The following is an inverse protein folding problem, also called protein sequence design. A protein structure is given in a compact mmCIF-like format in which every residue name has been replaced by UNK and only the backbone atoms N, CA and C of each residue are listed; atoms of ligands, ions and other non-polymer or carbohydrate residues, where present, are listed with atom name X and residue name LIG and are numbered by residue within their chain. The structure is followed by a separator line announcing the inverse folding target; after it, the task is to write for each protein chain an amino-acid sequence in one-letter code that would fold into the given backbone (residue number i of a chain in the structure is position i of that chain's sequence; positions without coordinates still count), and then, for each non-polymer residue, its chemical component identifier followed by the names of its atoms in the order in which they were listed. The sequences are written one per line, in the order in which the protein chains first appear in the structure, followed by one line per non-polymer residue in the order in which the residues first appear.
data_IF_728247478133
#
_entry.id   IF_728247478133
#
_cell.length_a   1.000
_cell.length_b   1.000
_cell.length_c   1.000
_cell.angle_alpha   90.00
_cell.angle_beta   90.00
_cell.angle_gamma   90.00
#
_symmetry.space_group_name_H-M   'P 1'
#
loop_
_entity.id
_entity.type
_entity.pdbx_description
1 polymer ?
#
# COMPACT_ATOMS: atom_id res chain seq x y z
N UNK A 1 -14.05 -9.05 10.17
CA UNK A 1 -14.07 -8.50 8.75
C UNK A 1 -12.98 -9.20 7.89
N UNK A 2 -12.42 -9.94 7.21
CA UNK A 2 -11.69 -10.39 6.75
C UNK A 2 -11.90 -8.91 5.57
N UNK A 3 -10.77 -8.18 4.85
CA UNK A 3 -10.79 -7.11 3.60
C UNK A 3 -10.35 -8.69 2.58
N UNK A 4 -11.77 -8.82 1.84
CA UNK A 4 -11.60 -9.75 0.82
C UNK A 4 -11.01 -9.44 -0.24
N UNK A 5 -9.68 -9.35 -0.50
CA UNK A 5 -9.36 -9.16 -1.97
C UNK A 5 -9.32 -10.71 -2.87
N UNK A 6 -10.52 -10.86 -3.11
CA UNK A 6 -10.86 -12.18 -3.83
C UNK A 6 -10.32 -12.12 -4.85
N UNK A 7 -9.05 -13.14 -4.74
CA UNK A 7 -7.98 -13.45 -5.96
C UNK A 7 -9.13 -13.75 -7.01
N UNK A 8 -9.20 -13.10 -8.21
CA UNK A 8 -10.09 -13.26 -9.14
C UNK A 8 -9.40 -11.55 -10.06
N UNK A 9 -8.66 -11.93 -10.51
CA UNK A 9 -7.69 -11.08 -11.20
C UNK A 9 -5.75 -10.77 -11.04
N UNK A 10 -5.30 -10.50 -11.84
CA UNK A 10 -3.93 -10.15 -11.87
C UNK A 10 -3.66 -9.16 -11.04
N UNK A 11 -4.47 -7.95 -10.75
CA UNK A 11 -4.78 -7.02 -10.53
C UNK A 11 -3.62 -6.39 -9.15
N UNK A 12 -2.90 -5.94 -8.57
CA UNK A 12 -2.29 -5.36 -7.70
C UNK A 12 -3.43 -4.57 -6.51
N UNK A 13 -3.13 -5.23 -4.96
CA UNK A 13 -4.34 -4.34 -4.20
C UNK A 13 -3.43 -3.30 -3.49
N UNK A 14 -3.56 -2.26 -3.90
CA UNK A 14 -2.57 -1.04 -3.00
C UNK A 14 -3.70 -0.49 -1.55
N UNK A 15 -3.08 -0.41 -0.40
CA UNK A 15 -3.54 0.01 0.48
C UNK A 15 -2.49 1.31 1.13
N UNK A 16 -3.73 2.42 1.18
CA UNK A 16 -3.34 3.62 1.81
C UNK A 16 -3.36 3.36 3.44
N UNK A 17 -2.19 3.82 4.21
CA UNK A 17 -2.45 3.71 5.66
C UNK A 17 -2.37 5.36 6.18
N UNK A 18 -3.52 5.75 6.14
CA UNK A 18 -4.01 7.26 6.16
C UNK A 18 -3.63 7.39 7.82
N UNK A 19 -3.33 8.46 8.02
CA UNK A 19 -2.74 9.35 9.77
C UNK A 19 -4.23 9.85 10.10
N UNK A 20 -5.17 9.92 9.04
CA UNK A 20 -5.82 10.85 9.75
C UNK A 20 -6.93 9.76 10.47
N UNK A 21 -7.13 10.24 11.92
CA UNK A 21 -8.57 9.55 12.66
C UNK A 21 -9.67 9.69 12.36
N UNK A 22 -10.38 10.56 11.35
CA UNK A 22 -11.73 11.35 11.30
C UNK A 22 -12.05 10.88 9.82
N UNK A 23 -11.43 11.02 8.87
CA UNK A 23 -11.83 11.03 7.56
C UNK A 23 -10.44 10.95 6.50
N UNK A 24 -10.24 9.49 6.33
CA UNK A 24 -9.10 9.16 5.33
C UNK A 24 -9.24 9.59 4.14
N UNK A 25 -8.14 9.82 3.52
CA UNK A 25 -8.19 10.37 2.35
C UNK A 25 -8.10 11.89 1.87
N UNK A 26 -8.31 12.30 2.68
CA UNK A 26 -8.72 13.85 2.57
C UNK A 26 -7.41 14.40 3.28
N UNK A 27 -6.52 14.26 4.12
CA UNK A 27 -5.10 14.92 4.84
C UNK A 27 -4.33 14.65 3.33
N UNK A 28 -3.77 16.37 3.52
CA UNK A 28 -2.64 16.43 2.51
C UNK A 28 -1.82 15.68 1.88
N UNK A 29 -1.48 14.81 3.08
CA UNK A 29 -0.63 13.54 2.26
C UNK A 29 -0.97 12.66 1.64
N UNK A 30 -1.68 12.39 2.32
CA UNK A 30 -2.78 11.38 1.70
C UNK A 30 -3.30 11.35 0.29
N UNK A 31 -3.75 12.91 0.18
CA UNK A 31 -4.52 13.02 -1.36
C UNK A 31 -2.99 13.08 -2.76
N UNK A 32 -1.87 13.67 -1.78
CA UNK A 32 -0.60 13.56 -2.81
C UNK A 32 -0.20 12.32 -2.92
N UNK A 33 -0.26 10.69 -1.70
CA UNK A 33 0.45 9.90 -1.87
C UNK A 33 -1.02 8.72 -3.06
N UNK A 34 -2.37 9.25 -2.80
CA UNK A 34 -3.12 8.76 -3.90
C UNK A 34 -2.47 9.32 -5.41
N UNK A 35 -2.87 10.36 -5.47
CA UNK A 35 -2.61 11.03 -6.73
C UNK A 35 -1.13 10.39 -6.96
N UNK A 36 -0.02 10.46 -6.77
CA UNK A 36 1.23 10.00 -6.68
C UNK A 36 0.80 7.67 -7.64
N UNK A 37 0.52 7.56 -6.43
CA UNK A 37 -0.18 5.71 -7.00
C UNK A 37 -0.76 6.08 -8.30
N UNK A 38 -2.30 6.42 -8.59
CA UNK A 38 -3.32 6.74 -9.67
C UNK A 38 -2.15 7.20 -10.68
N UNK A 39 -1.36 8.31 -10.76
CA UNK A 39 -0.72 8.49 -11.92
C UNK A 39 0.46 7.44 -12.59
N UNK A 40 0.98 6.54 -11.38
CA UNK A 40 1.85 5.43 -11.46
C UNK A 40 1.23 3.97 -12.39
N UNK A 41 -0.01 3.46 -11.82
CA UNK A 41 -1.32 3.09 -12.23
C UNK A 41 -1.06 3.37 -13.81
N UNK A 42 -1.81 4.81 -14.00
CA UNK A 42 -1.91 5.16 -15.68
C UNK A 42 -0.96 5.10 -16.55
N UNK A 43 0.55 5.58 -15.71
CA UNK A 43 1.73 5.26 -16.56
C UNK A 43 2.12 3.97 -17.13
N UNK A 44 1.82 3.04 -16.33
CA UNK A 44 2.23 1.97 -16.25
C UNK A 44 1.36 0.30 -16.67
N UNK A 45 0.05 1.65 -17.26
CA UNK A 45 -1.14 0.92 -17.88
C UNK A 45 -1.70 -0.40 -16.97
N UNK A 46 -1.56 -0.32 -15.83
CA UNK A 46 -2.05 -1.22 -14.43
C UNK A 46 -3.14 -1.25 -14.18
N UNK A 47 -4.24 -1.61 -14.20
CA UNK A 47 -5.52 -1.68 -13.11
C UNK A 47 -5.30 -2.55 -11.85
N UNK A 48 -5.55 -1.80 -10.69
CA UNK A 48 -5.47 -1.79 -9.35
C UNK A 48 -6.58 -1.25 -8.43
N UNK A 49 -6.75 -1.87 -7.18
CA UNK A 49 -7.80 -1.68 -6.17
C UNK A 49 -6.82 -0.82 -5.12
N UNK A 50 -7.36 0.31 -5.30
CA UNK A 50 -7.08 1.52 -4.32
C UNK A 50 -7.81 1.69 -3.29
N UNK A 51 -6.96 1.22 -1.96
CA UNK A 51 -8.33 1.48 -0.55
C UNK A 51 -7.36 2.39 0.01
N UNK A 52 -8.23 3.46 0.92
CA UNK A 52 -7.37 3.89 1.82
C UNK A 52 -8.14 3.71 3.36
N UNK A 53 -7.42 3.40 4.29
CA UNK A 53 -8.19 2.70 5.69
C UNK A 53 -7.40 3.87 6.87
N UNK A 54 -7.56 4.38 7.96
CA UNK A 54 -7.16 4.98 8.88
C UNK A 54 -6.45 3.96 9.52
N UNK A 55 -5.50 4.53 10.12
CA UNK A 55 -4.22 3.81 10.79
C UNK A 55 -4.58 2.67 12.27
N UNK A 56 -6.20 3.20 12.82
CA UNK A 56 -6.59 2.61 14.09
C UNK A 56 -7.30 1.02 13.21
N UNK A 57 -7.72 1.16 11.75
CA UNK A 57 -8.57 -0.07 11.26
C UNK A 57 -7.33 -1.24 10.83
N UNK A 58 -6.11 0.03 10.70
CA UNK A 58 -4.74 -1.19 10.09
C UNK A 58 -4.36 -1.99 11.40
N UNK A 59 -4.61 -1.10 12.64
CA UNK A 59 -3.94 -1.57 13.76
C UNK A 59 -4.77 -2.83 14.67
N UNK A 60 -6.09 -2.60 14.29
CA UNK A 60 -7.23 -3.46 14.20
C UNK A 60 -7.78 -4.83 13.14
N UNK A 61 -5.90 -5.11 12.72
CA UNK A 61 -6.33 -5.86 11.72
C UNK A 61 -6.50 -6.29 10.44
N UNK A 62 -7.01 -5.02 9.59
CA UNK A 62 -7.15 -4.14 8.31
C UNK A 62 -5.95 -4.49 7.78
N UNK A 63 -4.83 -4.79 8.09
CA UNK A 63 -3.46 -5.36 7.67
C UNK A 63 -2.61 -6.15 8.09
N UNK A 64 -2.15 -7.08 7.54
CA UNK A 64 -1.09 -8.30 8.23
C UNK A 64 -0.62 -7.83 9.66
N UNK A 65 -0.03 -8.01 10.60
CA UNK A 65 0.52 -7.81 11.97
C UNK A 65 1.77 -7.78 11.61
N UNK A 66 2.62 -8.10 10.56
CA UNK A 66 3.73 -7.90 10.30
C UNK A 66 4.09 -6.42 9.68
N UNK A 67 3.16 -5.73 8.79
CA UNK A 67 2.64 -4.26 8.32
C UNK A 67 2.93 -3.70 9.53
N UNK A 68 2.51 -3.83 10.75
CA UNK A 68 2.06 -3.04 11.77
C UNK A 68 3.05 -2.97 12.85
N UNK A 69 3.76 -4.24 12.77
CA UNK A 69 5.04 -4.43 13.76
C UNK A 69 6.09 -3.24 12.92
N UNK A 70 6.10 -3.52 11.50
CA UNK A 70 6.98 -2.76 10.45
C UNK A 70 6.78 -0.94 11.09
N UNK A 71 5.75 -0.82 10.88
CA UNK A 71 5.37 0.66 10.91
C UNK A 71 5.56 1.16 12.83
N UNK A 72 5.61 0.64 13.30
CA UNK A 72 5.76 0.49 15.20
C UNK A 72 7.43 0.83 15.04
N UNK A 73 7.96 -0.20 14.75
CA UNK A 73 9.30 -0.22 14.78
C UNK A 73 9.88 1.03 14.22
N UNK A 74 9.53 1.75 12.55
CA UNK A 74 10.19 2.76 12.24
C UNK A 74 9.93 4.15 13.04
N UNK A 75 8.49 4.15 14.06
CA UNK A 75 7.99 4.98 14.82
C UNK A 75 8.86 5.01 16.14
N UNK A 76 9.63 4.13 16.65
CA UNK A 76 10.07 3.93 17.68
C UNK A 76 11.31 4.33 17.50
N UNK A 77 12.26 4.08 16.35
CA UNK A 77 13.56 4.40 15.66
C UNK A 77 13.34 5.52 15.21
N UNK A 78 12.64 6.70 14.32
CA UNK A 78 11.99 7.88 14.41
C UNK A 78 11.58 8.81 15.34
N UNK A 79 11.21 8.48 15.92
CA UNK A 79 10.15 9.13 17.13
C UNK A 79 8.88 10.31 16.17
N UNK A 80 8.66 9.73 14.94
CA UNK A 80 8.02 10.25 13.75
C UNK A 80 6.85 9.40 13.41
N UNK A 81 5.63 10.03 12.92
CA UNK A 81 4.69 8.75 12.68
C UNK A 81 4.97 8.47 11.38
N UNK A 82 5.14 7.51 10.59
CA UNK A 82 5.61 7.02 9.28
C UNK A 82 4.20 7.12 8.62
N UNK A 83 3.46 8.14 8.34
CA UNK A 83 1.99 7.94 7.54
C UNK A 83 2.15 8.89 6.43
N UNK A 84 1.41 8.72 5.37
CA UNK A 84 0.75 7.63 5.31
C UNK A 84 1.54 6.75 4.85
N UNK A 85 1.32 5.64 4.65
CA UNK A 85 1.97 4.27 4.57
C UNK A 85 1.20 3.81 3.38
N UNK A 86 2.34 3.55 2.37
CA UNK A 86 1.75 2.93 1.27
C UNK A 86 2.12 1.32 0.97
N UNK A 87 1.04 0.39 0.63
CA UNK A 87 1.31 -0.86 0.51
C UNK A 87 0.61 -1.28 -0.77
N UNK A 88 1.91 -2.26 -1.53
CA UNK A 88 1.31 -3.02 -2.42
C UNK A 88 1.10 -4.64 -2.25
N UNK A 89 0.49 -4.83 -2.62
CA UNK A 89 0.21 -6.46 -2.02
C UNK A 89 0.09 -6.86 -0.89
N UNK A 90 0.33 -6.11 0.44
CA UNK A 90 0.97 -6.25 1.65
C UNK A 90 1.97 -6.00 1.87
N UNK A 91 3.29 -5.44 1.16
CA UNK A 91 4.50 -4.69 1.40
C UNK A 91 4.15 -3.23 1.56
N UNK A 92 4.87 -2.62 2.63
CA UNK A 92 5.49 -1.75 2.16
C UNK A 92 6.40 -0.95 1.17
N UNK A 93 6.04 0.00 0.67
CA UNK A 93 6.70 0.49 -0.42
C UNK A 93 6.97 2.04 0.34
N UNK A 94 6.68 2.91 0.71
CA UNK A 94 6.76 3.97 1.12
C UNK A 94 6.24 4.28 2.66
N UNK A 95 7.14 5.26 3.12
CA UNK A 95 6.37 6.02 4.66
C UNK A 95 6.49 7.06 4.02
N UNK A 96 5.24 8.08 4.02
CA UNK A 96 4.63 8.92 3.52
C UNK A 96 4.96 9.03 2.46
N UNK A 97 5.03 10.27 1.42
CA UNK A 97 4.23 10.05 -0.18
C UNK A 97 5.48 10.02 -1.04
N UNK A 98 5.14 8.51 -1.97
CA UNK A 98 6.35 8.44 -2.47
C UNK A 98 6.25 8.89 -3.69
N UNK A 99 7.55 8.40 -4.66
CA UNK A 99 7.69 9.05 -6.12
C UNK A 99 6.90 7.80 -6.95
N UNK A 100 6.63 8.52 -8.01
CA UNK A 100 5.80 8.07 -9.50
C UNK A 100 6.60 6.46 -9.55
N UNK A 101 8.14 6.45 -9.70
CA UNK A 101 9.15 5.88 -10.26
C UNK A 101 8.73 4.60 -9.42
N UNK A 102 8.76 4.92 -8.08
CA UNK A 102 9.22 3.86 -6.90
C UNK A 102 8.17 2.78 -6.58
N UNK A 103 6.79 3.63 -6.65
CA UNK A 103 5.18 2.76 -7.48
C UNK A 103 5.48 1.77 -8.19
N UNK A 104 5.96 2.20 -9.89
CA UNK A 104 6.19 1.69 -11.16
C UNK A 104 7.51 0.60 -10.58
N UNK A 105 8.29 0.83 -9.88
CA UNK A 105 8.94 -0.32 -9.75
C UNK A 105 8.50 -1.41 -8.87
N UNK A 106 7.70 -0.70 -7.72
CA UNK A 106 7.25 -1.83 -6.97
C UNK A 106 5.96 -2.37 -7.83
N UNK A 107 5.36 -1.95 -8.77
CA UNK A 107 4.53 -2.88 -9.60
C UNK A 107 5.09 -3.74 -10.59
N UNK A 108 5.97 -3.57 -10.92
CA UNK A 108 6.70 -4.47 -11.91
C UNK A 108 7.45 -5.57 -11.56
N UNK A 109 7.87 -5.54 -9.90
CA UNK A 109 8.40 -6.53 -9.18
C UNK A 109 7.41 -7.62 -8.60
N UNK A 110 6.44 -7.15 -8.22
CA UNK A 110 4.99 -7.89 -7.78
C UNK A 110 4.41 -8.58 -9.07
N UNK A 111 4.39 -7.81 -10.60
CA UNK A 111 3.81 -8.76 -11.57
C UNK A 111 5.09 -9.94 -11.68
N UNK A 112 6.14 -9.64 -12.38
CA UNK A 112 7.35 -10.56 -12.45
C UNK A 112 6.72 -12.24 -11.46
N UNK A 113 7.08 -11.09 -10.22
CA UNK A 113 6.97 -12.33 -9.06
C UNK A 113 5.35 -13.67 -8.91
N UNK A 114 4.55 -13.32 -9.74
CA UNK A 114 3.30 -13.98 -10.23
C UNK A 114 3.55 -15.09 -11.36
N UNK A 115 4.90 -14.50 -11.66
CA UNK A 115 5.29 -15.76 -13.18
C UNK A 115 6.22 -16.79 -12.92
N UNK A 116 6.84 -16.63 -11.58
CA UNK A 116 7.88 -17.92 -10.99
C UNK A 116 7.23 -18.75 -10.58
N UNK A 117 5.71 -19.25 -10.58
CA UNK A 117 5.18 -20.32 -10.04
C UNK A 117 4.21 -21.33 -10.91
N UNK A 118 4.50 -20.87 -11.99
CA UNK A 118 3.04 -21.79 -12.86
C UNK A 118 4.63 -22.98 -13.89
N UNK A 119 5.73 -23.25 -13.44
CA UNK A 119 6.84 -23.76 -13.82
C UNK A 119 7.55 -24.90 -13.11
N UNK A 120 6.50 -25.49 -12.44
CA UNK A 120 7.05 -26.93 -11.98
C UNK A 120 5.94 -27.86 -11.42
N UNK A 121 5.52 -28.93 -12.94
CA UNK A 121 5.88 -30.07 -12.93
C UNK A 121 5.14 -30.93 -11.78
#
# INVERSE_FOLDING_TARGET
MQLGFRKKGSEPGIIIISGSCCIPGMAPFDEQAKNVVEQALSEADVKAQIKIIPASAAYFGAVPKEVMTKIITEFNQSGRMPLPAVLINGRIISYGVPQVEDIKTALLQTMDAGKTKEDTK
#
